data_IF_624882979023
#
_entry.id   IF_624882979023
#
_cell.length_a   1.000
_cell.length_b   1.000
_cell.length_c   1.000
_cell.angle_alpha   90.00
_cell.angle_beta   90.00
_cell.angle_gamma   90.00
#
_symmetry.space_group_name_H-M   'P 1'
#
loop_
_entity.id
_entity.type
_entity.pdbx_description
1 polymer ?
#
# COMPACT_ATOMS: atom_id res chain seq x y z
N UNK A 1 -3.39 13.21 -23.81
CA UNK A 1 -4.31 13.02 -25.41
C UNK A 1 -3.39 12.41 -26.18
N UNK A 2 -4.12 11.30 -26.82
CA UNK A 2 -4.02 10.11 -27.43
C UNK A 2 -4.09 10.93 -28.90
N UNK A 3 -2.74 10.66 -29.89
CA UNK A 3 -2.93 11.08 -31.26
C UNK A 3 -3.23 10.02 -32.22
N UNK A 4 -4.03 9.03 -31.76
CA UNK A 4 -4.41 7.94 -33.07
C UNK A 4 -5.23 6.88 -31.93
N UNK A 5 -5.72 5.84 -32.91
CA UNK A 5 -6.76 4.64 -32.30
C UNK A 5 -5.94 3.57 -31.13
N UNK A 6 -6.63 3.88 -30.18
CA UNK A 6 -6.41 3.09 -28.67
C UNK A 6 -7.26 2.19 -29.01
N UNK A 7 -6.94 1.02 -28.11
CA UNK A 7 -8.04 -0.31 -27.39
C UNK A 7 -8.02 0.23 -25.88
N UNK A 8 -8.80 1.19 -25.43
CA UNK A 8 -9.34 0.53 -24.42
C UNK A 8 -9.91 0.25 -23.29
N UNK A 9 -9.93 -1.10 -22.42
CA UNK A 9 -10.73 -1.38 -21.65
C UNK A 9 -10.59 -1.01 -19.86
N UNK A 10 -11.49 -0.51 -19.33
CA UNK A 10 -12.20 -0.49 -18.22
C UNK A 10 -13.05 -1.21 -17.43
N UNK A 11 -12.99 -1.93 -16.46
CA UNK A 11 -13.90 -2.94 -16.12
C UNK A 11 -13.85 -2.77 -14.20
N UNK A 12 -15.13 -2.05 -13.08
CA UNK A 12 -14.99 -2.08 -12.28
C UNK A 12 -14.71 -3.02 -10.90
N UNK A 13 -13.56 -3.00 -11.00
CA UNK A 13 -12.38 -3.89 -10.36
C UNK A 13 -11.80 -3.64 -9.20
N UNK A 14 -11.10 -4.63 -8.11
CA UNK A 14 -10.32 -3.55 -7.34
C UNK A 14 -8.70 -3.74 -8.06
N UNK A 15 -8.20 -4.70 -9.16
CA UNK A 15 -6.55 -4.54 -9.41
C UNK A 15 -7.06 -4.85 -11.13
N UNK A 16 -5.99 -4.12 -11.84
CA UNK A 16 -5.44 -4.40 -13.47
C UNK A 16 -5.59 -5.36 -13.86
N UNK A 17 -4.88 -6.37 -12.71
CA UNK A 17 -4.29 -7.90 -13.08
C UNK A 17 -5.79 -8.40 -13.36
N UNK A 18 -6.93 -8.11 -12.35
CA UNK A 18 -7.84 -9.30 -12.75
C UNK A 18 -8.20 -9.52 -13.90
N UNK A 19 -8.58 -7.90 -14.59
CA UNK A 19 -8.96 -7.63 -16.44
C UNK A 19 -7.86 -8.37 -17.41
N UNK A 20 -6.24 -8.29 -17.10
CA UNK A 20 -5.24 -8.83 -17.39
C UNK A 20 -5.61 -10.09 -17.75
N UNK A 21 -6.51 -11.13 -16.46
CA UNK A 21 -6.28 -12.82 -16.55
C UNK A 21 -7.97 -12.65 -17.32
N UNK A 22 -8.70 -12.25 -17.59
CA UNK A 22 -9.87 -12.27 -17.80
C UNK A 22 -9.60 -12.43 -19.63
N UNK A 23 -8.60 -11.05 -19.74
CA UNK A 23 -8.34 -11.20 -21.33
C UNK A 23 -7.52 -12.24 -21.52
N UNK A 24 -6.61 -13.32 -20.58
CA UNK A 24 -6.39 -14.62 -20.98
C UNK A 24 -7.39 -15.32 -21.21
N UNK A 25 -8.62 -15.49 -20.35
CA UNK A 25 -9.37 -16.09 -20.89
C UNK A 25 -10.42 -16.19 -21.79
N UNK A 26 -10.74 -15.02 -22.38
CA UNK A 26 -11.14 -14.56 -23.95
C UNK A 26 -10.45 -14.60 -24.90
N UNK A 27 -8.71 -14.98 -24.94
CA UNK A 27 -8.50 -15.64 -26.04
C UNK A 27 -8.41 -16.78 -25.50
N UNK A 28 -8.80 -17.42 -24.98
CA UNK A 28 -8.12 -19.18 -24.89
C UNK A 28 -6.89 -19.23 -24.30
N UNK A 29 -6.18 -18.65 -23.27
CA UNK A 29 -4.88 -19.02 -23.00
C UNK A 29 -4.47 -18.71 -21.77
N UNK A 30 -3.84 -19.87 -21.21
CA UNK A 30 -3.21 -19.78 -19.91
C UNK A 30 -2.10 -19.31 -19.63
N UNK A 31 -2.18 -18.54 -18.88
CA UNK A 31 -0.44 -17.48 -18.37
C UNK A 31 0.46 -18.50 -17.61
N UNK A 32 1.63 -18.40 -17.98
CA UNK A 32 2.60 -18.92 -17.36
C UNK A 32 2.51 -18.76 -15.74
N UNK A 33 3.30 -20.20 -15.32
CA UNK A 33 3.34 -19.77 -13.56
C UNK A 33 4.08 -18.75 -13.02
N UNK A 34 4.77 -18.34 -13.83
CA UNK A 34 5.52 -16.75 -13.33
C UNK A 34 4.57 -15.27 -13.29
N UNK A 35 4.02 -15.58 -14.62
CA UNK A 35 3.23 -14.67 -14.83
C UNK A 35 1.86 -14.60 -14.04
N UNK A 36 1.38 -15.77 -14.02
CA UNK A 36 0.33 -16.40 -12.76
C UNK A 36 0.76 -15.70 -11.28
N UNK A 37 2.04 -15.72 -10.81
CA UNK A 37 2.48 -15.29 -9.88
C UNK A 37 2.76 -13.45 -9.70
N UNK A 38 2.69 -13.44 -10.78
CA UNK A 38 3.03 -11.49 -10.65
C UNK A 38 1.40 -11.19 -10.75
N UNK A 39 0.44 -11.71 -12.28
CA UNK A 39 -1.04 -11.06 -11.68
C UNK A 39 -1.53 -11.58 -10.21
N UNK A 40 -1.34 -12.81 -9.45
CA UNK A 40 -1.94 -12.98 -8.15
C UNK A 40 -1.33 -11.85 -7.13
N UNK A 41 -0.17 -11.60 -7.07
CA UNK A 41 0.72 -10.59 -6.38
C UNK A 41 -0.11 -9.07 -6.57
N UNK A 42 -0.38 -9.14 -7.93
CA UNK A 42 -1.04 -7.38 -7.83
C UNK A 42 -2.47 -7.51 -7.30
N UNK A 43 -3.31 -8.51 -7.79
CA UNK A 43 -4.17 -8.77 -7.21
C UNK A 43 -4.52 -8.40 -5.70
N UNK A 44 -3.64 -9.35 -5.08
CA UNK A 44 -3.84 -9.12 -3.27
C UNK A 44 -3.03 -7.74 -2.86
N UNK A 45 -1.99 -6.97 -3.53
CA UNK A 45 -1.63 -6.20 -3.05
C UNK A 45 -2.93 -5.18 -3.17
N UNK A 46 -3.75 -4.96 -4.35
CA UNK A 46 -4.07 -3.77 -4.80
C UNK A 46 -5.37 -3.60 -3.71
N UNK A 47 -5.97 -5.38 -3.66
CA UNK A 47 -7.42 -5.68 -2.98
C UNK A 47 -7.12 -5.52 -1.33
N UNK A 48 -5.78 -5.62 -1.17
CA UNK A 48 -5.28 -5.86 0.67
C UNK A 48 -5.67 -7.25 0.83
N UNK A 49 -5.37 -8.47 0.47
CA UNK A 49 -6.05 -9.78 0.49
C UNK A 49 -7.29 -10.00 0.61
N UNK A 50 -8.25 -8.97 -0.48
CA UNK A 50 -9.28 -9.24 -0.55
C UNK A 50 -10.10 -8.15 0.54
N UNK A 51 -9.56 -7.72 1.39
CA UNK A 51 -10.64 -6.47 2.43
C UNK A 51 -10.57 -5.26 1.84
N UNK A 52 -10.02 -4.42 0.95
CA UNK A 52 -9.55 -3.28 0.14
C UNK A 52 -11.57 -3.41 0.10
N UNK A 53 -12.40 -2.03 0.49
CA UNK A 53 -13.12 -1.73 0.05
C UNK A 53 -14.04 -1.78 -1.56
N UNK A 54 -12.79 -1.54 -2.61
CA UNK A 54 -12.68 -2.03 -4.24
C UNK A 54 -12.85 -3.17 -4.29
N UNK A 55 -12.67 -4.22 -3.50
CA UNK A 55 -12.08 -5.65 -3.79
C UNK A 55 -13.81 -6.24 -4.45
N UNK A 56 -13.54 -7.07 -5.51
CA UNK A 56 -14.76 -7.70 -6.04
C UNK A 56 -14.92 -9.03 -6.16
N UNK A 57 -15.83 -9.81 -5.96
CA UNK A 57 -15.67 -11.13 -6.37
C UNK A 57 -14.64 -12.01 -7.42
N UNK A 58 -14.80 -10.78 -8.44
CA UNK A 58 -14.28 -11.07 -9.81
C UNK A 58 -12.46 -11.36 -9.69
N UNK A 59 -11.96 -10.57 -8.62
CA UNK A 59 -11.09 -10.01 -7.89
C UNK A 59 -10.65 -11.40 -7.24
N UNK A 60 -11.49 -11.90 -6.52
CA UNK A 60 -10.79 -13.47 -5.44
C UNK A 60 -11.23 -14.37 -6.61
N UNK A 61 -12.06 -14.74 -7.44
CA UNK A 61 -12.01 -15.94 -8.30
C UNK A 61 -11.05 -15.81 -9.38
N UNK A 62 -10.55 -14.59 -9.98
CA UNK A 62 -9.29 -14.44 -10.53
C UNK A 62 -7.80 -14.86 -9.58
N UNK A 63 -8.02 -14.36 -8.18
CA UNK A 63 -6.54 -14.42 -7.70
C UNK A 63 -6.36 -16.23 -7.23
N UNK A 64 -7.59 -16.82 -7.16
CA UNK A 64 -7.79 -18.36 -6.66
C UNK A 64 -7.46 -18.98 -7.71
N UNK A 65 -7.97 -19.15 -9.12
CA UNK A 65 -7.39 -19.43 -10.55
C UNK A 65 -6.05 -18.93 -10.79
N UNK A 66 -5.12 -17.89 -10.57
CA UNK A 66 -4.03 -17.60 -11.10
C UNK A 66 -3.09 -18.67 -9.99
N UNK A 67 -3.95 -18.61 -8.09
CA UNK A 67 -2.73 -19.00 -7.27
C UNK A 67 -2.53 -20.81 -7.68
N UNK A 68 -4.20 -21.27 -8.41
CA UNK A 68 -3.90 -22.78 -8.50
C UNK A 68 -2.76 -22.78 -9.90
N UNK A 69 -2.37 -22.18 -10.41
CA UNK A 69 -1.88 -21.79 -12.23
C UNK A 69 -0.33 -21.94 -11.63
N UNK A 70 -0.30 -20.85 -10.21
CA UNK A 70 0.97 -20.11 -10.05
C UNK A 70 1.51 -21.30 -8.90
N UNK A 71 0.65 -22.41 -8.50
CA UNK A 71 1.06 -23.46 -7.59
C UNK A 71 1.57 -22.67 -5.90
N UNK A 72 0.32 -21.77 -5.53
CA UNK A 72 1.07 -21.39 -4.10
C UNK A 72 -0.48 -20.83 -3.47
N UNK A 73 0.23 -21.02 -1.93
CA UNK A 73 -1.20 -20.88 -1.05
C UNK A 73 -1.49 -19.39 -1.00
N UNK A 74 -2.87 -18.38 -0.97
CA UNK A 74 -2.73 -17.30 -0.89
C UNK A 74 -2.35 -17.22 0.39
N UNK A 75 -3.50 -17.59 1.39
CA UNK A 75 -2.76 -16.61 2.65
C UNK A 75 -1.18 -16.74 2.41
N UNK A 76 -0.61 -18.30 2.82
CA UNK A 76 1.19 -18.21 2.67
C UNK A 76 1.84 -17.38 2.00
N UNK A 77 1.34 -17.44 0.50
CA UNK A 77 1.82 -16.44 -0.23
C UNK A 77 1.70 -14.91 -0.38
N UNK A 78 0.49 -14.04 -0.18
CA UNK A 78 0.55 -12.64 0.84
C UNK A 78 1.30 -12.61 2.16
N UNK A 79 1.42 -13.30 3.26
CA UNK A 79 2.34 -13.07 4.08
C UNK A 79 3.70 -12.72 3.62
N UNK A 80 3.82 -13.56 2.57
CA UNK A 80 5.69 -13.57 2.70
C UNK A 80 5.91 -11.97 1.52
N UNK A 81 4.59 -11.64 0.97
CA UNK A 81 5.00 -11.16 -0.25
C UNK A 81 4.80 -9.83 0.26
N UNK A 82 4.04 -9.49 1.33
CA UNK A 82 4.17 -8.16 2.64
C UNK A 82 5.23 -8.25 3.22
N UNK A 83 5.19 -9.07 3.79
CA UNK A 83 6.89 -9.53 4.79
C UNK A 83 8.20 -8.62 4.05
N UNK A 84 8.35 -9.60 2.47
CA UNK A 84 9.21 -8.64 1.91
C UNK A 84 8.95 -7.45 1.48
N UNK A 85 7.62 -6.96 1.03
CA UNK A 85 7.60 -5.51 0.83
C UNK A 85 8.01 -4.39 2.64
N UNK A 86 7.91 -4.93 3.56
CA UNK A 86 7.97 -4.51 4.77
C UNK A 86 9.30 -4.58 5.07
N UNK A 87 10.34 -5.14 4.01
CA UNK A 87 12.15 -5.25 4.42
C UNK A 87 12.52 -3.75 4.48
N UNK A 88 13.06 -3.71 5.44
CA UNK A 88 13.45 -1.85 6.04
C UNK A 88 15.28 -2.24 5.68
N UNK A 89 15.87 -3.19 5.26
CA UNK A 89 17.50 -3.54 5.12
C UNK A 89 18.01 -2.75 4.41
N UNK A 90 19.03 -2.00 4.66
CA UNK A 90 19.64 -1.19 3.65
C UNK A 90 19.02 0.14 3.77
N UNK A 91 17.71 0.64 4.30
CA UNK A 91 17.07 1.74 3.96
C UNK A 91 17.74 2.59 4.69
N UNK A 92 17.26 4.32 4.72
CA UNK A 92 17.80 5.06 5.50
C UNK A 92 16.21 5.64 5.94
N UNK A 93 16.52 6.34 7.44
CA UNK A 93 14.80 6.90 7.69
C UNK A 93 14.27 7.76 7.08
N UNK A 94 15.11 8.89 6.03
CA UNK A 94 14.52 9.29 4.66
C UNK A 94 13.79 8.49 4.15
N UNK A 95 14.59 6.87 3.48
CA UNK A 95 13.36 6.69 2.64
C UNK A 95 12.41 5.66 3.18
N UNK A 96 12.44 5.20 4.76
CA UNK A 96 11.27 4.83 5.06
C UNK A 96 10.45 6.00 4.68
N UNK A 97 9.99 7.26 5.40
CA UNK A 97 9.60 8.48 5.50
C UNK A 97 8.98 8.68 4.23
N UNK A 98 9.71 8.92 2.97
CA UNK A 98 9.62 9.68 2.08
C UNK A 98 8.69 8.94 1.38
N UNK A 99 8.19 7.67 1.73
CA UNK A 99 8.13 6.36 0.65
C UNK A 99 6.67 6.09 0.12
N UNK A 100 5.59 7.30 1.36
CA UNK A 100 4.35 7.52 1.00
C UNK A 100 3.98 8.61 2.29
N UNK A 101 4.59 9.86 1.17
CA UNK A 101 4.56 11.28 2.46
C UNK A 101 4.01 12.61 1.68
N UNK A 102 3.49 12.91 1.92
CA UNK A 102 2.84 13.93 0.63
C UNK A 102 2.33 15.22 2.08
N UNK A 103 2.67 16.23 1.43
CA UNK A 103 2.73 17.72 2.16
C UNK A 103 1.16 18.60 1.46
N UNK A 104 0.49 19.25 2.81
CA UNK A 104 -0.87 19.54 2.85
C UNK A 104 -0.74 21.05 2.73
N UNK A 105 -1.21 21.97 2.65
CA UNK A 105 -1.95 23.19 3.20
C UNK A 105 -3.51 23.54 3.35
N UNK A 106 -3.83 24.03 4.63
CA UNK A 106 -5.33 24.58 4.95
C UNK A 106 -5.30 26.24 5.35
N UNK A 107 -5.13 27.10 4.52
CA UNK A 107 -5.02 28.32 5.12
C UNK A 107 -3.82 28.90 5.12
N UNK A 108 -3.11 29.50 5.85
CA UNK A 108 -1.95 29.25 6.99
C UNK A 108 -0.91 28.30 7.13
N UNK A 109 -2.23 27.15 7.79
CA UNK A 109 -1.59 25.52 8.09
C UNK A 109 -0.58 24.95 7.57
N UNK A 110 0.17 24.43 7.31
CA UNK A 110 1.10 23.03 6.57
C UNK A 110 1.16 22.39 7.40
N UNK A 111 0.84 21.09 7.33
CA UNK A 111 1.00 19.83 7.44
C UNK A 111 1.38 18.72 6.49
N UNK A 112 2.19 17.80 7.47
CA UNK A 112 2.72 16.68 6.36
C UNK A 112 1.70 15.49 7.02
N UNK A 113 1.75 14.47 5.96
CA UNK A 113 0.90 13.41 5.99
C UNK A 113 1.79 12.26 5.59
N UNK A 114 2.26 11.60 6.30
CA UNK A 114 3.11 10.25 6.03
C UNK A 114 2.24 8.90 6.25
N UNK A 115 2.76 7.75 5.65
CA UNK A 115 2.05 6.24 6.24
C UNK A 115 3.76 5.10 6.06
N UNK A 116 3.54 4.06 6.46
CA UNK A 116 3.80 2.96 6.39
C UNK A 116 3.13 1.82 6.64
N UNK A 117 2.59 0.70 5.88
CA UNK A 117 1.45 -0.35 6.06
C UNK A 117 2.63 -1.74 6.65
N UNK A 118 2.16 -2.71 7.36
CA UNK A 118 2.71 -3.67 8.29
C UNK A 118 2.11 -4.67 8.68
N UNK A 119 2.30 -5.92 8.72
CA UNK A 119 1.89 -7.16 8.55
C UNK A 119 2.25 -7.89 9.87
N UNK A 120 3.48 -7.69 10.53
CA UNK A 120 3.98 -8.05 11.62
C UNK A 120 4.89 -6.76 12.73
N UNK A 121 4.54 -7.11 14.24
CA UNK A 121 4.70 -6.17 15.06
C UNK A 121 6.55 -5.71 15.12
N UNK A 122 7.21 -6.74 14.32
CA UNK A 122 8.78 -6.54 14.06
C UNK A 122 8.66 -5.86 12.77
N UNK A 123 7.86 -6.11 11.91
CA UNK A 123 8.01 -5.04 10.81
C UNK A 123 7.43 -3.45 11.22
N UNK A 124 6.87 -3.27 11.68
CA UNK A 124 6.13 -1.98 12.67
C UNK A 124 7.17 -1.56 13.57
N UNK A 125 7.85 -2.17 14.44
CA UNK A 125 8.47 -1.52 15.45
C UNK A 125 10.44 -1.16 14.64
N UNK A 126 10.48 -2.14 13.81
CA UNK A 126 11.44 -1.15 12.31
C UNK A 126 11.32 -0.06 11.95
N UNK A 127 10.33 0.24 11.10
CA UNK A 127 10.07 1.50 10.97
C UNK A 127 9.68 2.41 11.26
N UNK A 128 9.37 2.13 12.97
CA UNK A 128 8.80 3.18 13.80
C UNK A 128 10.24 3.71 14.02
N UNK A 129 10.95 2.88 14.48
CA UNK A 129 12.71 3.44 14.56
C UNK A 129 13.51 3.68 13.96
N UNK A 130 13.08 3.49 12.58
CA UNK A 130 13.71 4.96 11.90
C UNK A 130 12.57 6.41 11.55
N UNK A 131 11.41 6.10 11.84
CA UNK A 131 10.71 7.26 11.50
C UNK A 131 10.64 8.52 12.96
N UNK A 132 10.33 7.78 13.70
CA UNK A 132 10.30 8.49 15.19
C UNK A 132 11.68 9.29 14.94
N UNK A 133 12.61 9.12 15.49
CA UNK A 133 13.77 9.90 15.22
C UNK A 133 14.20 10.97 14.43
N UNK A 134 13.40 10.68 12.95
CA UNK A 134 13.41 11.31 11.68
C UNK A 134 12.41 12.68 11.63
N UNK A 135 11.63 12.73 12.50
CA UNK A 135 10.19 13.83 12.73
C UNK A 135 10.78 14.98 12.41
N UNK A 136 11.87 15.07 13.69
CA UNK A 136 12.32 16.62 13.81
C UNK A 136 13.00 17.15 12.20
N UNK A 137 13.63 16.08 11.65
CA UNK A 137 14.73 16.52 10.58
C UNK A 137 13.76 16.80 9.52
N UNK A 138 12.95 15.95 9.14
CA UNK A 138 11.67 15.93 7.87
C UNK A 138 10.96 17.20 8.26
N UNK A 139 10.68 17.64 9.60
CA UNK A 139 9.95 19.13 9.75
C UNK A 139 10.26 20.46 9.53
N UNK A 140 11.82 20.32 9.48
CA UNK A 140 12.55 21.21 9.24
C UNK A 140 12.99 21.26 7.69
N UNK A 141 13.29 20.27 7.14
CA UNK A 141 13.64 20.10 5.67
C UNK A 141 12.54 20.54 4.92
N UNK A 142 11.48 19.82 5.45
CA UNK A 142 10.24 20.03 4.46
C UNK A 142 9.31 21.51 4.55
N UNK A 143 10.02 22.07 5.68
CA UNK A 143 9.36 23.51 6.36
C UNK A 143 7.60 23.36 6.53
N UNK A 144 7.59 21.98 7.53
CA UNK A 144 6.03 21.66 7.66
C UNK A 144 6.23 21.47 9.54
N UNK A 145 5.53 22.63 10.07
CA UNK A 145 5.51 22.76 11.70
C UNK A 145 4.69 21.65 12.02
N UNK A 146 4.05 20.68 11.41
CA UNK A 146 2.88 19.70 12.11
C UNK A 146 3.29 18.35 10.67
N UNK A 147 3.60 17.55 11.59
CA UNK A 147 3.76 16.01 10.99
C UNK A 147 2.74 15.40 11.39
N UNK A 148 2.01 14.61 10.53
CA UNK A 148 0.98 12.73 10.91
C UNK A 148 1.34 11.84 10.60
N UNK A 149 2.13 10.84 11.23
CA UNK A 149 2.76 9.95 10.46
C UNK A 149 2.09 8.24 10.62
N UNK A 150 1.03 7.92 9.62
CA UNK A 150 0.22 6.24 10.16
C UNK A 150 1.30 5.04 9.97
N UNK A 151 0.57 4.40 11.11
CA UNK A 151 1.35 2.85 10.83
C UNK A 151 0.55 2.13 10.91
N UNK A 152 0.23 1.59 9.65
CA UNK A 152 -1.49 0.83 9.18
C UNK A 152 -1.31 -0.79 9.39
N UNK A 153 -1.93 -1.82 10.54
CA UNK A 153 -1.75 -3.31 10.55
C UNK A 153 -2.83 -3.05 9.57
N UNK A 154 -2.32 -3.78 8.58
CA UNK A 154 -2.84 -4.68 7.10
C UNK A 154 -3.65 -6.14 7.80
N UNK A 155 -3.61 -6.55 8.94
CA UNK A 155 -3.87 -7.45 9.29
C UNK A 155 -5.29 -7.44 9.81
N UNK A 156 -5.14 -6.33 10.86
CA UNK A 156 -6.54 -5.83 11.77
C UNK A 156 -7.27 -4.46 11.58
N UNK A 157 -6.76 -4.10 10.23
CA UNK A 157 -6.89 -3.10 9.44
C UNK A 157 -7.36 -1.69 10.66
N UNK A 158 -5.92 -1.66 11.50
CA UNK A 158 -6.15 -0.40 12.37
C UNK A 158 -5.14 0.31 12.23
N UNK A 159 -5.21 1.45 12.53
CA UNK A 159 -3.74 2.37 12.21
C UNK A 159 -3.50 3.19 13.47
N UNK A 160 -2.33 3.42 14.11
CA UNK A 160 -1.51 4.28 15.23
C UNK A 160 -1.30 4.98 14.22
N UNK A 161 -1.46 6.54 15.09
CA UNK A 161 -0.81 7.45 14.96
C UNK A 161 0.16 8.07 15.43
N UNK A 162 1.38 8.77 14.84
CA UNK A 162 2.35 9.34 15.42
C UNK A 162 2.45 10.65 15.00
N UNK A 163 3.04 11.46 15.68
CA UNK A 163 2.61 12.95 15.12
C UNK A 163 3.65 14.22 16.03
N UNK A 164 4.05 14.95 14.73
CA UNK A 164 5.34 15.82 15.31
C UNK A 164 4.47 17.30 15.39
N UNK A 165 4.94 18.09 16.41
CA UNK A 165 4.87 19.53 15.97
C UNK A 165 4.08 20.31 17.39
N UNK A 166 4.03 21.62 17.27
CA UNK A 166 3.02 21.92 18.03
C UNK A 166 1.44 22.08 18.44
N UNK A 167 0.97 21.70 19.55
CA UNK A 167 -0.39 21.32 19.14
C UNK A 167 -0.91 20.50 18.31
N UNK A 168 -0.11 19.09 18.22
CA UNK A 168 -0.30 18.02 17.23
C UNK A 168 -1.35 17.31 17.87
N UNK A 169 -0.91 16.93 18.90
CA UNK A 169 -1.90 16.37 19.95
C UNK A 169 -3.42 16.91 19.85
N UNK A 170 -3.05 18.33 20.08
CA UNK A 170 -4.68 18.83 20.74
C UNK A 170 -5.37 18.45 19.41
N UNK A 171 -4.68 18.89 18.18
CA UNK A 171 -5.54 19.04 16.67
C UNK A 171 -6.34 17.42 16.43
N UNK A 172 -5.45 16.57 16.77
CA UNK A 172 -5.71 15.22 16.36
C UNK A 172 -7.35 14.54 17.89
N UNK A 173 -6.99 14.78 18.85
CA UNK A 173 -8.26 14.85 20.13
C UNK A 173 -8.97 15.58 19.46
N UNK A 174 -9.39 16.71 18.81
CA UNK A 174 -10.47 17.43 18.29
C UNK A 174 -10.99 17.08 17.32
N UNK A 175 -10.10 16.26 16.46
CA UNK A 175 -10.74 15.60 15.18
C UNK A 175 -11.11 13.72 15.43
N UNK A 176 -11.38 13.54 16.63
CA UNK A 176 -11.35 11.99 16.62
C UNK A 176 -12.24 11.95 18.25
#
# INVERSE_FOLDING_TARGET
ETTGPVYFRNVPVGCTATILYQMYQEQGMTPSREIAGLLLSAILSDTLVFRSPTSTPQDEAAAKALADIAGEDIPTYAEQMFEAGADLTGRTAEDVFSSDFKAFSRGDVKFGVGQSTYMTDKSRAAAEALVEPYLPEASRREGLPLIFYMFTDMKTQSTDLMFYGRNAEEIIRDAF
#
